data_IF_072609830592
#
_entry.id   IF_072609830592
#
_cell.length_a   1.000
_cell.length_b   1.000
_cell.length_c   1.000
_cell.angle_alpha   90.00
_cell.angle_beta   90.00
_cell.angle_gamma   90.00
#
_symmetry.space_group_name_H-M   'P 1'
#
loop_
_entity.id
_entity.type
_entity.pdbx_description
1 polymer ?
#
# COMPACT_ATOMS: atom_id res chain seq x y z
N UNK A 1 -17.54 9.44 -4.35
CA UNK A 1 -18.31 8.59 -5.69
C UNK A 1 -18.14 9.13 -7.17
N UNK A 2 -18.32 10.74 -6.86
CA UNK A 2 -18.28 11.46 -8.32
C UNK A 2 -16.86 11.30 -8.77
N UNK A 3 -15.93 11.27 -8.39
CA UNK A 3 -14.75 10.83 -9.15
C UNK A 3 -14.65 9.98 -9.92
N UNK A 4 -15.33 8.64 -8.71
CA UNK A 4 -15.07 7.42 -9.19
C UNK A 4 -16.45 7.04 -10.80
N UNK A 5 -17.10 8.11 -10.71
CA UNK A 5 -18.41 8.06 -12.19
C UNK A 5 -17.93 8.34 -12.88
N UNK A 6 -17.37 9.79 -12.84
CA UNK A 6 -16.42 10.54 -14.17
C UNK A 6 -15.44 10.09 -14.62
N UNK A 7 -15.20 8.66 -14.00
CA UNK A 7 -13.55 7.96 -14.57
C UNK A 7 -13.48 7.56 -16.51
N UNK A 8 -12.89 8.35 -17.26
CA UNK A 8 -12.93 7.77 -18.84
C UNK A 8 -12.91 6.12 -19.01
N UNK A 9 -12.26 5.31 -18.06
CA UNK A 9 -12.68 3.79 -18.65
C UNK A 9 -14.13 3.90 -18.06
N UNK A 10 -15.35 3.16 -18.46
CA UNK A 10 -16.25 2.58 -17.76
C UNK A 10 -16.70 1.25 -17.76
N UNK A 11 -15.78 0.33 -18.41
CA UNK A 11 -16.54 -0.72 -18.20
C UNK A 11 -15.84 -1.08 -16.10
N UNK A 12 -16.85 -0.72 -15.60
CA UNK A 12 -16.96 -0.59 -14.23
C UNK A 12 -17.83 -1.10 -13.07
N UNK A 13 -17.69 -1.90 -12.14
CA UNK A 13 -18.52 -2.11 -10.94
C UNK A 13 -17.98 -1.38 -9.95
N UNK A 14 -18.50 -0.56 -9.33
CA UNK A 14 -18.15 0.08 -7.96
C UNK A 14 -18.44 -0.70 -6.30
N UNK A 15 -17.83 -1.03 -5.74
CA UNK A 15 -18.26 -1.64 -4.74
C UNK A 15 -18.10 -0.76 -3.63
N UNK A 16 -19.24 -0.47 -3.01
CA UNK A 16 -19.07 0.52 -1.70
C UNK A 16 -19.41 -0.24 -0.35
N UNK A 17 -18.31 -0.25 0.56
CA UNK A 17 -18.60 -0.78 1.47
C UNK A 17 -19.14 0.17 3.01
N UNK A 18 -19.95 -0.14 3.44
CA UNK A 18 -20.70 0.86 4.90
C UNK A 18 -20.36 0.29 5.64
N UNK A 19 -19.46 0.70 6.78
CA UNK A 19 -19.04 0.00 7.86
C UNK A 19 -19.78 0.37 9.34
N UNK A 20 -21.09 0.37 9.13
CA UNK A 20 -22.25 0.78 9.66
C UNK A 20 -21.89 2.50 10.09
N UNK A 21 -21.64 3.34 9.11
CA UNK A 21 -21.86 4.65 9.81
C UNK A 21 -23.28 4.97 10.35
N UNK A 22 -23.30 6.26 11.27
CA UNK A 22 -24.34 6.56 11.78
C UNK A 22 -25.03 8.14 11.39
N UNK A 23 -24.28 8.52 10.35
CA UNK A 23 -24.46 9.36 9.70
C UNK A 23 -25.27 9.35 8.57
N UNK A 24 -25.62 10.66 7.70
CA UNK A 24 -26.15 10.72 6.40
C UNK A 24 -25.89 9.75 5.39
N UNK A 25 -24.44 9.23 5.61
CA UNK A 25 -23.07 8.08 4.68
C UNK A 25 -24.28 7.44 3.70
N UNK A 26 -25.00 6.18 4.45
CA UNK A 26 -25.94 5.52 4.03
C UNK A 26 -27.25 6.03 3.24
N UNK A 27 -27.53 7.36 3.41
CA UNK A 27 -28.43 8.05 2.70
C UNK A 27 -27.90 8.59 1.53
N UNK A 28 -27.04 8.91 1.32
CA UNK A 28 -26.12 9.17 0.12
C UNK A 28 -25.58 8.29 -0.75
N UNK A 29 -25.41 7.40 0.16
CA UNK A 29 -24.90 6.59 -1.14
C UNK A 29 -26.16 5.27 -1.49
N UNK A 30 -27.35 5.47 -1.31
CA UNK A 30 -28.62 4.80 -1.72
C UNK A 30 -28.89 6.22 -3.25
N UNK A 31 -28.74 7.35 -2.76
CA UNK A 31 -29.12 8.03 -3.51
C UNK A 31 -28.45 8.24 -5.07
N UNK A 32 -26.74 8.14 -4.79
CA UNK A 32 -26.37 7.80 -6.08
C UNK A 32 -26.49 6.12 -7.05
N UNK A 33 -26.51 5.22 -5.71
CA UNK A 33 -27.23 3.84 -6.57
C UNK A 33 -27.92 3.99 -7.10
N UNK A 34 -29.39 4.58 -7.22
CA UNK A 34 -30.45 5.13 -7.35
C UNK A 34 -30.23 5.48 -9.10
N UNK A 35 -28.89 6.56 -9.07
CA UNK A 35 -28.49 6.74 -10.17
C UNK A 35 -27.71 6.61 -11.25
N UNK A 36 -27.18 5.49 -10.43
CA UNK A 36 -25.92 4.90 -11.74
C UNK A 36 -25.63 3.49 -11.04
N UNK A 37 -26.04 2.14 -12.21
CA UNK A 37 -26.54 0.81 -11.71
C UNK A 37 -25.24 0.18 -11.84
N UNK A 38 -24.04 0.75 -11.92
CA UNK A 38 -22.53 -0.04 -11.25
C UNK A 38 -22.17 0.48 -10.03
N UNK A 39 -23.34 1.12 -9.09
CA UNK A 39 -22.71 1.22 -7.80
C UNK A 39 -23.18 -0.19 -7.11
N UNK A 40 -22.72 -0.91 -6.37
CA UNK A 40 -23.06 -1.80 -5.50
C UNK A 40 -23.00 -1.45 -4.15
N UNK A 41 -23.51 -1.78 -3.25
CA UNK A 41 -23.33 -1.08 -1.39
C UNK A 41 -23.32 -2.59 -1.35
N UNK A 42 -22.79 -2.45 0.00
CA UNK A 42 -22.86 -3.57 0.83
C UNK A 42 -22.70 -2.36 2.36
N UNK A 43 -23.96 -3.06 3.17
CA UNK A 43 -23.75 -2.17 4.73
C UNK A 43 -23.40 -3.16 5.63
N UNK A 44 -22.61 -3.14 6.21
CA UNK A 44 -22.68 -3.72 7.96
C UNK A 44 -23.77 -3.03 8.54
N UNK A 45 -24.38 -4.20 9.37
CA UNK A 45 -24.96 -3.57 10.29
C UNK A 45 -24.62 -3.03 11.28
N UNK A 46 -23.18 -2.87 12.00
CA UNK A 46 -22.79 -2.34 12.72
C UNK A 46 -20.96 -2.15 12.46
N UNK A 47 -19.89 -1.41 13.01
CA UNK A 47 -19.04 -1.35 12.84
C UNK A 47 -17.74 -2.55 12.79
N UNK A 48 -17.41 -2.89 11.48
CA UNK A 48 -16.59 -4.14 11.84
C UNK A 48 -15.02 -3.86 11.84
N UNK A 49 -14.80 -2.39 11.60
CA UNK A 49 -13.16 -2.11 11.32
C UNK A 49 -12.89 -1.99 9.59
N UNK A 50 -12.01 -1.02 9.66
CA UNK A 50 -11.65 -0.69 8.29
C UNK A 50 -10.82 -2.25 7.38
N UNK A 51 -10.13 -2.65 7.94
CA UNK A 51 -9.35 -4.19 7.03
C UNK A 51 -10.66 -5.03 7.07
N UNK A 52 -11.52 -5.22 8.26
CA UNK A 52 -12.70 -6.22 7.89
C UNK A 52 -13.70 -5.87 6.62
N UNK A 53 -13.93 -4.61 6.38
CA UNK A 53 -15.16 -4.14 5.31
C UNK A 53 -13.96 -3.88 4.17
N UNK A 54 -12.98 -4.18 4.06
CA UNK A 54 -12.05 -3.99 2.87
C UNK A 54 -11.99 -4.80 2.16
N UNK A 55 -11.60 -5.90 2.78
CA UNK A 55 -11.73 -7.72 2.60
C UNK A 55 -12.98 -8.42 2.16
N UNK A 56 -13.90 -7.72 3.12
CA UNK A 56 -15.36 -8.07 2.49
C UNK A 56 -15.74 -7.13 0.67
N UNK A 57 -15.11 -6.39 0.69
CA UNK A 57 -15.28 -5.55 -0.78
C UNK A 57 -14.71 -6.31 -1.45
N UNK A 58 -13.53 -7.07 -1.06
CA UNK A 58 -12.44 -7.57 -1.78
C UNK A 58 -13.43 -9.32 -2.39
N UNK A 59 -13.93 -9.79 -1.12
CA UNK A 59 -14.53 -11.12 -1.66
C UNK A 59 -16.00 -10.53 -2.71
N UNK A 60 -16.25 -9.46 -3.22
CA UNK A 60 -17.64 -8.87 -3.63
C UNK A 60 -17.79 -8.88 -4.84
N UNK A 61 -16.07 -8.57 -5.22
CA UNK A 61 -15.80 -7.90 -6.65
C UNK A 61 -15.52 -8.80 -7.75
N UNK A 62 -16.13 -8.46 -9.10
CA UNK A 62 -16.20 -9.55 -10.42
C UNK A 62 -15.21 -9.34 -11.23
N UNK A 63 -14.74 -8.23 -11.47
CA UNK A 63 -13.69 -7.78 -12.20
C UNK A 63 -12.14 -8.07 -12.05
N UNK A 64 -11.46 -8.48 -13.22
CA UNK A 64 -10.29 -9.04 -13.46
C UNK A 64 -8.99 -8.25 -12.65
N UNK A 65 -9.46 -7.16 -12.26
CA UNK A 65 -8.64 -6.02 -11.81
C UNK A 65 -9.51 -4.71 -10.64
N UNK A 66 -8.51 -4.75 -9.32
CA UNK A 66 -9.37 -4.67 -8.49
C UNK A 66 -8.71 -3.25 -8.28
N UNK A 67 -9.26 -1.80 -8.31
CA UNK A 67 -8.95 -0.42 -8.48
C UNK A 67 -9.29 0.17 -6.90
N UNK A 68 -8.71 0.83 -5.82
CA UNK A 68 -9.11 1.03 -4.57
C UNK A 68 -8.68 2.65 -4.98
N UNK A 69 -9.48 2.98 -4.23
CA UNK A 69 -9.19 4.52 -3.56
C UNK A 69 -9.95 4.81 -2.40
N UNK A 70 -9.53 5.60 -1.57
CA UNK A 70 -10.03 6.25 0.13
C UNK A 70 -11.46 7.26 -0.19
N UNK A 71 -12.37 6.98 0.42
CA UNK A 71 -13.31 7.85 0.30
C UNK A 71 -13.51 9.68 0.66
N UNK A 72 -12.00 10.03 0.95
CA UNK A 72 -11.46 11.29 1.00
C UNK A 72 -10.83 11.92 0.44
N UNK A 73 -10.39 10.57 -0.59
CA UNK A 73 -9.85 11.11 -1.72
C UNK A 73 -10.41 11.45 -3.30
N UNK A 74 -9.76 12.37 -4.09
CA UNK A 74 -10.06 12.52 -5.29
C UNK A 74 -9.60 11.82 -6.61
N UNK A 75 -9.69 10.84 -7.32
CA UNK A 75 -9.52 10.56 -8.30
C UNK A 75 -9.18 11.52 -9.77
N UNK A 76 -7.98 11.32 -10.64
CA UNK A 76 -8.50 11.73 -11.81
C UNK A 76 -8.77 11.63 -12.52
N UNK A 77 -10.15 11.97 -13.82
CA UNK A 77 -10.68 11.39 -14.45
C UNK A 77 -9.80 10.09 -15.05
N UNK A 78 -8.80 10.36 -15.93
CA UNK A 78 -7.80 8.83 -16.03
C UNK A 78 -7.07 8.07 -15.74
N UNK A 79 -7.38 8.54 -14.61
CA UNK A 79 -6.59 7.15 -13.49
C UNK A 79 -6.81 5.55 -13.57
N UNK A 80 -7.75 5.09 -14.01
CA UNK A 80 -8.01 3.50 -14.36
C UNK A 80 -8.00 3.60 -15.44
N UNK A 81 -7.74 4.35 -16.62
CA UNK A 81 -7.64 4.20 -17.98
C UNK A 81 -6.09 4.01 -18.25
N UNK A 82 -5.38 5.00 -17.49
CA UNK A 82 -3.75 4.87 -17.43
C UNK A 82 -2.94 3.87 -16.89
N UNK A 83 -3.77 3.70 -16.02
CA UNK A 83 -3.00 1.99 -15.23
C UNK A 83 -3.24 0.95 -15.86
N UNK A 84 -4.67 0.96 -15.61
CA UNK A 84 -4.71 -0.28 -16.61
C UNK A 84 -4.37 -0.60 -18.07
N UNK A 85 -4.04 0.56 -19.12
CA UNK A 85 -3.74 0.51 -20.20
C UNK A 85 -2.22 0.10 -20.16
N UNK A 86 -1.90 0.44 -19.01
CA UNK A 86 -0.05 0.27 -18.74
C UNK A 86 0.11 -1.18 -18.40
N UNK A 87 -0.88 -1.55 -17.51
CA UNK A 87 -0.75 -2.86 -17.03
C UNK A 87 -1.24 -3.74 -17.84
N UNK A 88 -2.49 -3.61 -19.12
CA UNK A 88 -2.40 -4.31 -19.97
C UNK A 88 -1.34 -4.44 -21.07
N UNK A 89 -0.30 -3.78 -21.58
CA UNK A 89 0.55 -3.50 -22.43
C UNK A 89 1.95 -4.53 -21.79
N UNK A 90 1.92 -4.54 -20.16
CA UNK A 90 3.24 -5.42 -19.47
C UNK A 90 2.01 -6.62 -18.37
N UNK A 91 2.28 -7.96 -19.34
CA UNK A 91 1.22 -8.79 -18.65
C UNK A 91 1.92 -9.40 -17.27
N UNK A 92 3.72 -9.00 -16.80
CA UNK A 92 4.07 -9.52 -15.89
C UNK A 92 3.98 -8.21 -14.47
N UNK A 93 3.70 -7.27 -14.43
CA UNK A 93 2.74 -6.17 -13.80
C UNK A 93 1.69 -6.83 -12.92
N UNK A 94 1.58 -7.15 -12.01
CA UNK A 94 0.48 -7.29 -10.88
C UNK A 94 -0.30 -6.38 -10.02
N UNK A 95 0.17 -5.53 -9.95
CA UNK A 95 -0.24 -4.21 -9.15
C UNK A 95 0.35 -3.41 -9.82
N UNK A 96 0.10 -1.82 -9.51
CA UNK A 96 0.42 -0.27 -9.44
C UNK A 96 -0.30 0.39 -9.08
N UNK A 97 0.39 0.96 -8.39
CA UNK A 97 0.00 2.92 -7.80
C UNK A 97 0.02 3.29 -8.55
N UNK A 98 0.06 4.95 -8.33
CA UNK A 98 0.37 6.46 -8.86
C UNK A 98 1.54 6.89 -7.99
N UNK A 99 2.05 8.53 -8.37
CA UNK A 99 2.27 9.53 -7.82
C UNK A 99 0.93 10.14 -7.49
N UNK A 100 1.07 10.82 -6.02
CA UNK A 100 0.33 11.50 -5.75
C UNK A 100 -0.23 13.15 -5.81
N UNK A 101 -0.73 14.00 -6.02
CA UNK A 101 -0.75 15.43 -5.07
C UNK A 101 -1.10 15.51 -3.71
N UNK A 102 -0.74 16.31 -3.44
CA UNK A 102 -1.14 16.74 -1.83
C UNK A 102 -2.51 17.72 -2.11
N UNK A 103 -3.41 17.33 -1.36
CA UNK A 103 -4.60 18.66 -1.13
C UNK A 103 -4.64 18.78 0.50
N UNK A 104 -4.14 20.16 0.72
CA UNK A 104 -4.14 20.78 2.45
C UNK A 104 -5.11 21.95 1.90
N UNK A 105 -6.03 21.70 2.99
CA UNK A 105 -6.93 22.55 3.14
C UNK A 105 -6.09 23.33 4.53
N UNK A 106 -6.08 24.59 4.48
CA UNK A 106 -5.41 25.50 5.34
C UNK A 106 -4.19 25.26 6.45
N UNK A 107 -3.55 24.57 5.66
CA UNK A 107 -2.12 24.47 6.30
C UNK A 107 -2.04 23.57 7.67
N UNK A 108 -2.71 23.47 8.11
CA UNK A 108 -2.92 22.57 9.00
C UNK A 108 -3.18 21.15 9.58
N UNK A 109 -2.41 20.46 10.04
CA UNK A 109 -2.31 19.58 10.85
C UNK A 109 -2.29 17.83 10.64
N UNK A 110 -1.64 17.39 9.70
CA UNK A 110 -1.04 16.34 9.61
C UNK A 110 0.11 16.15 9.86
N UNK A 111 0.85 15.19 10.67
CA UNK A 111 2.37 14.81 10.21
C UNK A 111 3.04 14.96 8.93
N UNK A 112 2.49 15.03 7.98
CA UNK A 112 3.06 14.89 6.68
C UNK A 112 2.95 16.66 6.21
N UNK A 113 1.73 17.37 6.91
CA UNK A 113 1.94 18.97 6.55
C UNK A 113 3.03 19.19 6.78
N UNK A 114 4.07 18.86 7.59
CA UNK A 114 5.22 19.05 7.94
C UNK A 114 6.62 19.38 7.06
N UNK A 115 6.00 18.05 5.94
CA UNK A 115 6.92 17.53 4.82
C UNK A 115 6.63 17.84 3.43
N UNK A 116 4.93 18.27 3.38
CA UNK A 116 4.42 18.84 1.97
C UNK A 116 3.50 19.35 1.85
N UNK A 117 3.85 20.92 1.16
CA UNK A 117 2.49 21.91 0.80
C UNK A 117 1.92 21.18 0.10
N UNK A 118 0.11 22.16 -0.06
CA UNK A 118 -1.10 21.78 -1.12
C UNK A 118 -0.10 21.96 -2.50
N UNK A 119 -0.30 21.22 -3.00
CA UNK A 119 -0.07 21.18 -4.66
C UNK A 119 1.21 19.97 -4.62
N UNK A 120 2.08 19.83 -3.86
CA UNK A 120 3.27 18.95 -4.05
C UNK A 120 2.92 17.62 -4.35
N UNK A 121 3.37 16.84 -5.50
CA UNK A 121 3.76 15.76 -6.10
C UNK A 121 4.76 15.13 -4.70
N UNK A 122 3.65 14.17 -4.36
CA UNK A 122 4.67 12.45 -3.77
C UNK A 122 4.92 11.48 -4.49
N UNK A 123 6.02 11.60 -4.72
CA UNK A 123 6.20 10.63 -5.70
C UNK A 123 7.42 9.08 -5.02
N UNK A 124 7.37 8.07 -5.49
CA UNK A 124 7.59 6.74 -5.84
C UNK A 124 8.30 5.88 -5.83
N UNK A 125 9.40 5.09 -5.77
CA UNK A 125 9.87 4.34 -7.05
C UNK A 125 8.97 4.22 -8.29
N UNK A 126 9.94 3.86 -9.62
CA UNK A 126 8.68 3.23 -10.65
C UNK A 126 8.84 1.38 -11.02
N UNK A 127 9.86 0.99 -10.55
CA UNK A 127 9.94 -0.15 -10.62
C UNK A 127 10.14 -1.19 -9.76
N UNK A 128 9.82 -2.60 -10.19
CA UNK A 128 9.74 -3.53 -9.38
C UNK A 128 10.88 -3.90 -8.15
N UNK A 129 11.80 -3.83 -8.98
CA UNK A 129 13.67 -3.54 -8.38
C UNK A 129 13.29 -2.33 -7.22
N UNK A 130 13.40 -1.10 -7.74
CA UNK A 130 13.27 0.28 -6.69
C UNK A 130 12.23 0.20 -5.19
N UNK A 131 11.13 -0.37 -6.15
CA UNK A 131 9.90 -0.69 -5.34
C UNK A 131 10.03 -1.56 -4.07
N UNK A 132 10.75 -3.17 -4.13
CA UNK A 132 11.16 -3.88 -3.60
C UNK A 132 12.43 -3.34 -2.54
N UNK A 133 13.29 -2.90 -3.36
CA UNK A 133 14.32 -1.57 -2.36
C UNK A 133 14.26 -1.37 -1.02
N UNK A 134 12.79 -0.08 -1.88
CA UNK A 134 12.34 0.79 -0.86
C UNK A 134 11.48 0.18 -0.10
N UNK A 135 11.16 -1.35 0.36
CA UNK A 135 10.14 -1.77 1.14
C UNK A 135 11.11 -2.42 2.31
N UNK A 136 12.68 -2.34 2.25
CA UNK A 136 12.96 -2.09 3.32
C UNK A 136 13.12 -1.01 3.95
N UNK A 137 12.69 -0.13 3.75
CA UNK A 137 13.08 1.08 5.03
C UNK A 137 11.44 1.56 4.89
N UNK A 138 10.47 1.71 4.28
CA UNK A 138 9.11 1.96 3.77
C UNK A 138 8.06 1.66 3.04
N UNK A 139 6.95 1.78 3.04
CA UNK A 139 5.93 1.64 2.19
C UNK A 139 5.66 2.27 0.95
N UNK A 140 6.17 1.71 -0.42
CA UNK A 140 6.55 2.75 -1.37
C UNK A 140 5.58 2.58 -2.05
N UNK A 141 4.03 2.35 -2.25
CA UNK A 141 3.26 2.15 -2.56
C UNK A 141 1.99 2.75 -1.90
N UNK A 142 1.48 3.67 -2.43
CA UNK A 142 0.18 4.35 -2.33
C UNK A 142 -1.15 3.53 -2.05
N UNK A 143 -1.64 3.23 -1.10
CA UNK A 143 -3.03 2.52 -1.41
C UNK A 143 -4.17 2.94 -2.00
N UNK A 144 -4.27 4.01 -1.84
CA UNK A 144 -5.59 4.89 -2.62
C UNK A 144 -5.07 5.26 -3.91
N UNK A 145 -4.17 5.03 -4.14
CA UNK A 145 -4.10 4.60 -6.09
C UNK A 145 -4.01 3.65 -6.72
N UNK A 146 -3.90 2.50 -6.08
CA UNK A 146 -3.73 1.34 -6.58
C UNK A 146 -4.83 0.42 -7.29
N UNK A 147 -4.06 -0.18 -8.38
CA UNK A 147 -4.51 -1.06 -9.50
C UNK A 147 -3.86 -2.61 -9.18
N UNK A 148 -4.55 -3.57 -9.15
CA UNK A 148 -4.35 -5.09 -8.53
C UNK A 148 -4.95 -5.81 -9.50
N UNK A 149 -4.15 -6.76 -10.07
CA UNK A 149 -5.12 -8.32 -10.72
C UNK A 149 -5.86 -9.12 -9.42
N UNK A 150 -7.00 -9.27 -10.00
CA UNK A 150 -8.00 -10.05 -9.24
C UNK A 150 -7.49 -11.24 -8.67
N UNK A 151 -6.45 -12.02 -9.56
CA UNK A 151 -5.62 -13.15 -9.25
C UNK A 151 -5.38 -13.32 -7.82
N UNK A 152 -4.39 -12.01 -7.86
CA UNK A 152 -3.81 -12.16 -5.98
C UNK A 152 -4.92 -12.82 -5.32
N UNK A 153 -5.83 -12.36 -5.37
CA UNK A 153 -7.37 -12.40 -4.29
C UNK A 153 -7.52 -13.98 -4.88
N UNK A 154 -7.81 -14.05 -5.52
CA UNK A 154 -8.72 -15.67 -6.15
C UNK A 154 -7.78 -16.69 -6.02
N UNK A 155 -6.65 -16.67 -6.94
CA UNK A 155 -5.75 -18.04 -6.75
C UNK A 155 -4.92 -17.50 -5.68
N UNK A 156 -4.44 -16.64 -5.17
CA UNK A 156 -3.00 -16.76 -4.02
C UNK A 156 -3.81 -16.55 -2.95
N UNK A 157 -5.36 -16.19 -2.94
CA UNK A 157 -5.94 -15.84 -1.42
C UNK A 157 -5.54 -14.78 -0.65
N UNK A 158 -4.83 -13.83 -1.29
CA UNK A 158 -4.38 -12.91 -0.49
C UNK A 158 -5.42 -12.30 0.27
N UNK A 159 -5.15 -11.57 1.48
CA UNK A 159 -5.96 -10.43 1.99
C UNK A 159 -5.36 -9.63 2.86
N UNK A 160 -6.08 -8.40 3.52
CA UNK A 160 -5.89 -7.71 4.41
C UNK A 160 -5.42 -8.23 5.55
N UNK A 161 -4.81 -8.45 6.52
CA UNK A 161 -4.67 -9.17 7.65
C UNK A 161 -4.54 -7.97 8.98
N UNK A 162 -5.61 -8.79 9.69
CA UNK A 162 -6.03 -7.26 10.39
C UNK A 162 -4.67 -7.56 11.85
N UNK A 163 -3.60 -8.76 11.78
CA UNK A 163 -2.13 -8.47 12.46
C UNK A 163 -1.75 -7.12 12.41
N UNK A 164 -2.00 -6.64 11.35
CA UNK A 164 -1.03 -5.22 10.82
C UNK A 164 -1.73 -4.45 10.83
N UNK A 165 -3.00 -3.92 12.38
CA UNK A 165 -3.72 -2.51 11.99
C UNK A 165 -2.62 -1.43 12.11
N UNK A 166 -2.89 -0.78 11.02
CA UNK A 166 -2.66 1.02 10.38
C UNK A 166 -1.41 0.80 9.22
N UNK A 167 -0.80 -0.73 9.16
CA UNK A 167 0.52 -0.68 8.39
C UNK A 167 0.04 -1.93 7.30
N UNK A 168 -1.51 -2.91 7.44
CA UNK A 168 -2.18 -3.40 6.62
C UNK A 168 -1.60 -3.61 5.00
N UNK A 169 -1.71 -2.66 4.39
CA UNK A 169 -1.28 -1.96 3.02
C UNK A 169 0.48 -2.13 3.17
N UNK A 170 1.19 -1.95 3.88
CA UNK A 170 2.49 -2.65 3.57
C UNK A 170 2.98 -4.16 3.53
N UNK A 171 2.58 -4.50 4.57
CA UNK A 171 2.44 -6.13 4.71
C UNK A 171 1.81 -6.02 3.74
N UNK A 172 0.18 -6.33 2.99
CA UNK A 172 -0.13 -6.67 1.91
C UNK A 172 0.90 -6.66 0.77
N UNK A 173 1.43 -5.44 0.41
CA UNK A 173 2.26 -5.20 -0.23
C UNK A 173 3.27 -5.89 -0.90
N UNK A 174 3.79 -6.31 0.92
CA UNK A 174 4.96 -7.55 0.58
C UNK A 174 4.79 -8.12 -0.11
N UNK A 175 4.00 -9.47 0.84
CA UNK A 175 3.40 -10.50 -0.08
C UNK A 175 3.46 -10.10 -1.46
N UNK A 176 2.41 -9.35 -1.91
CA UNK A 176 2.23 -9.22 -3.62
C UNK A 176 3.36 -9.13 -3.89
N UNK A 177 4.29 -8.15 -3.69
CA UNK A 177 5.62 -8.18 -4.20
C UNK A 177 6.54 -9.65 -4.74
N UNK A 178 6.23 -11.07 -3.84
CA UNK A 178 6.37 -12.08 -3.82
C UNK A 178 5.19 -13.08 -5.23
N UNK A 179 4.63 -12.52 -5.52
CA UNK A 179 3.58 -13.04 -6.36
C UNK A 179 3.94 -12.39 -7.61
N UNK A 180 4.80 -11.71 -8.34
CA UNK A 180 4.89 -11.01 -9.51
C UNK A 180 5.36 -9.42 -9.16
N UNK A 181 5.72 -8.94 -10.40
CA UNK A 181 5.77 -7.47 -10.36
C UNK A 181 4.93 -6.40 -9.92
N UNK A 182 5.59 -5.39 -9.36
CA UNK A 182 4.75 -3.88 -8.84
C UNK A 182 5.69 -2.98 -9.60
N UNK A 183 4.41 -1.78 -10.00
CA UNK A 183 5.18 -0.51 -10.52
C UNK A 183 4.18 0.54 -9.83
N UNK A 184 4.97 1.78 -10.08
CA UNK A 184 4.03 3.03 -10.27
C UNK A 184 4.25 3.59 -11.50
N UNK A 185 2.86 4.34 -12.05
CA UNK A 185 2.65 5.24 -12.97
C UNK A 185 3.73 6.39 -12.73
N UNK A 186 4.13 7.22 -13.75
CA UNK A 186 5.00 8.43 -13.00
C UNK A 186 4.26 9.59 -13.60
N UNK A 187 3.16 9.57 -12.75
CA UNK A 187 2.26 10.73 -12.62
C UNK A 187 1.37 10.74 -11.66
N UNK A 188 0.93 11.82 -10.97
CA UNK A 188 0.45 11.79 -9.95
C UNK A 188 -1.32 12.20 -10.62
N UNK A 189 -2.11 10.25 -10.24
CA UNK A 189 -3.39 10.31 -11.17
C UNK A 189 -4.43 10.14 -9.73
N UNK A 190 -4.15 10.96 -8.43
CA UNK A 190 -4.50 10.94 -7.04
C UNK A 190 -4.55 12.07 -6.29
N UNK A 191 -5.49 13.05 -6.41
CA UNK A 191 -5.41 14.09 -5.08
C UNK A 191 -5.52 13.55 -3.76
N UNK A 192 -4.40 13.70 -2.85
CA UNK A 192 -4.65 12.84 -1.49
C UNK A 192 -4.66 14.14 -0.50
N UNK A 193 -6.12 13.87 0.37
CA UNK A 193 -6.18 14.72 1.16
C UNK A 193 -5.69 14.80 2.50
N UNK A 194 -5.13 15.75 3.20
CA UNK A 194 -3.86 15.49 4.72
C UNK A 194 -5.60 16.80 5.55
N UNK A 195 -5.81 16.09 6.69
CA UNK A 195 -6.56 16.07 7.58
C UNK A 195 -6.42 15.56 9.26
N UNK A 196 -6.48 16.02 10.01
CA UNK A 196 -6.00 16.40 11.68
C UNK A 196 -6.32 14.27 12.10
N UNK A 197 -7.41 14.12 11.23
CA UNK A 197 -7.81 12.96 12.47
C UNK A 197 -7.44 11.59 11.19
N UNK A 198 -6.63 11.91 10.07
CA UNK A 198 -5.93 10.69 9.34
C UNK A 198 -5.05 9.40 10.14
N UNK A 199 -5.58 8.26 9.87
CA UNK A 199 -4.79 7.17 10.95
C UNK A 199 -3.44 7.44 11.27
N UNK A 200 -2.64 7.89 9.86
CA UNK A 200 -1.01 8.17 10.24
C UNK A 200 -1.10 8.99 11.34
N UNK A 201 -1.80 10.18 11.48
CA UNK A 201 -1.49 10.94 12.55
C UNK A 201 -2.12 10.78 14.09
N UNK A 202 -2.76 9.55 14.01
CA UNK A 202 -3.33 9.08 15.46
C UNK A 202 -2.59 7.92 16.22
N UNK A 203 -1.90 7.57 15.44
CA UNK A 203 -1.62 5.98 15.37
C UNK A 203 0.15 5.60 15.51
N UNK A 204 0.83 6.72 15.45
CA UNK A 204 2.61 6.94 14.85
C UNK A 204 3.15 5.59 15.47
N UNK A 205 3.18 5.43 16.76
CA UNK A 205 3.78 4.56 17.86
C UNK A 205 3.52 3.18 17.26
N UNK A 206 2.47 2.78 17.14
CA UNK A 206 2.10 1.31 17.00
C UNK A 206 2.07 0.99 15.41
N UNK A 207 2.23 2.54 14.09
CA UNK A 207 2.49 2.41 12.98
C UNK A 207 4.19 1.78 12.79
N UNK A 208 4.75 2.26 13.51
CA UNK A 208 6.26 2.38 13.82
C UNK A 208 6.71 0.85 14.39
N UNK A 209 6.14 0.48 14.98
CA UNK A 209 6.22 -0.63 15.88
C UNK A 209 6.64 -1.84 15.27
N UNK A 210 4.98 -1.97 14.29
CA UNK A 210 4.82 -2.77 13.10
C UNK A 210 5.33 -3.11 11.73
N UNK A 211 5.77 -1.22 11.46
CA UNK A 211 6.71 -1.54 10.10
C UNK A 211 8.14 -1.96 10.19
N UNK A 212 8.72 -1.84 11.43
CA UNK A 212 9.94 -2.27 11.97
C UNK A 212 9.49 -4.32 11.66
N UNK A 213 8.26 -4.54 11.82
CA UNK A 213 8.65 -5.94 12.08
C UNK A 213 8.29 -6.19 9.88
N UNK A 214 7.55 -5.37 9.87
CA UNK A 214 6.80 -5.72 8.22
C UNK A 214 8.73 -5.39 7.70
N UNK A 215 9.70 -4.40 7.92
CA UNK A 215 11.03 -4.19 7.18
C UNK A 215 11.65 -5.51 7.81
N UNK A 216 11.84 -5.89 8.79
CA UNK A 216 12.74 -7.28 8.78
C UNK A 216 12.15 -8.36 8.25
N UNK A 217 10.85 -8.43 8.13
CA UNK A 217 10.41 -9.68 6.98
C UNK A 217 10.95 -9.58 5.30
N UNK A 218 10.50 -7.63 5.02
CA UNK A 218 10.79 -7.61 3.86
C UNK A 218 12.98 -7.53 3.46
N UNK A 219 13.36 -7.77 4.63
CA UNK A 219 14.79 -7.91 4.71
C UNK A 219 15.53 -9.51 4.48
N UNK A 220 14.39 -10.35 4.96
CA UNK A 220 14.77 -11.58 5.10
C UNK A 220 14.19 -11.70 3.83
N UNK A 221 13.28 -11.77 3.46
CA UNK A 221 13.17 -11.72 1.10
C UNK A 221 14.52 -11.29 1.04
N UNK A 222 14.84 -10.49 0.97
CA UNK A 222 15.91 -9.84 0.14
C UNK A 222 16.85 -10.45 0.46
N UNK A 223 17.76 -10.94 1.48
CA UNK A 223 18.66 -11.67 1.94
C UNK A 223 18.63 -12.94 1.16
N UNK A 224 17.14 -13.34 0.92
CA UNK A 224 16.60 -14.50 0.72
C UNK A 224 16.79 -14.64 -1.35
N UNK A 225 16.32 -13.75 -1.54
CA UNK A 225 17.08 -13.49 -3.04
C UNK A 225 17.84 -13.44 -3.32
N UNK A 226 19.31 -12.77 -2.35
CA UNK A 226 20.81 -12.92 -2.54
C UNK A 226 21.36 -14.03 -2.54
N UNK A 227 20.53 -15.17 -1.86
CA UNK A 227 21.68 -16.37 -1.96
C UNK A 227 21.93 -16.72 -0.05
N UNK A 228 21.48 -15.49 0.97
CA UNK A 228 21.96 -15.37 1.83
C UNK A 228 20.89 -16.25 2.64
N UNK A 229 21.58 -17.73 3.75
CA UNK A 229 20.42 -18.54 4.33
C UNK A 229 19.90 -17.96 5.72
N UNK A 230 20.74 -17.28 6.74
CA UNK A 230 20.57 -16.79 7.59
C UNK A 230 19.70 -15.97 7.77
N UNK A 231 18.78 -15.88 8.63
CA UNK A 231 17.38 -15.29 8.33
C UNK A 231 17.40 -14.21 10.27
N UNK A 232 16.98 -13.35 10.27
CA UNK A 232 16.77 -12.29 11.34
C UNK A 232 15.19 -12.77 11.77
N UNK A 233 15.84 -13.06 13.27
CA UNK A 233 14.70 -13.70 13.90
C UNK A 233 13.60 -12.58 14.88
N UNK A 234 13.39 -12.46 15.46
CA UNK A 234 12.17 -11.65 16.56
C UNK A 234 13.18 -10.76 17.01
N UNK A 235 13.89 -11.28 17.97
CA UNK A 235 15.13 -10.34 18.21
C UNK A 235 16.32 -10.42 17.32
N UNK A 236 16.78 -9.43 17.20
CA UNK A 236 18.21 -9.09 16.53
C UNK A 236 19.63 -9.27 17.40
N UNK A 237 20.47 -10.33 16.89
CA UNK A 237 21.14 -10.42 18.01
C UNK A 237 22.97 -10.58 17.29
N UNK A 238 23.59 -9.76 17.82
CA UNK A 238 24.83 -9.37 17.25
C UNK A 238 25.81 -10.83 16.30
N UNK A 239 26.09 -11.92 16.84
CA UNK A 239 26.02 -12.82 16.08
C UNK A 239 25.16 -13.27 14.35
N UNK A 240 23.68 -12.94 14.49
CA UNK A 240 23.25 -12.93 13.81
C UNK A 240 23.59 -11.99 12.35
N UNK A 241 24.10 -10.62 12.63
CA UNK A 241 24.62 -9.70 11.85
C UNK A 241 25.59 -10.43 11.39
N UNK A 242 26.74 -11.44 12.46
CA UNK A 242 28.21 -11.60 11.73
C UNK A 242 28.23 -12.63 10.94
N UNK A 243 27.12 -13.50 11.24
CA UNK A 243 26.58 -14.92 9.95
C UNK A 243 26.35 -14.01 9.04
N UNK A 244 25.39 -13.11 8.79
CA UNK A 244 24.97 -12.61 7.43
C UNK A 244 25.98 -12.21 6.97
N UNK A 245 26.99 -11.12 7.77
CA UNK A 245 27.83 -10.50 6.75
C UNK A 245 28.96 -11.37 6.05
N UNK A 246 29.19 -12.58 7.42
CA UNK A 246 30.36 -13.70 6.21
C UNK A 246 29.67 -14.24 4.73
N UNK A 247 28.17 -14.78 5.09
CA UNK A 247 27.74 -15.28 3.88
C UNK A 247 28.14 -14.08 2.53
N UNK A 248 27.29 -12.77 3.11
CA UNK A 248 27.51 -11.92 1.96
C UNK A 248 29.01 -11.69 2.16
N UNK A 249 29.86 -11.33 2.54
CA UNK A 249 31.27 -11.69 1.99
C UNK A 249 31.38 -12.62 1.00
N UNK A 250 31.09 -13.99 1.35
CA UNK A 250 31.48 -15.30 0.32
C UNK A 250 30.67 -15.00 -0.83
N UNK A 251 29.76 -14.01 -0.99
CA UNK A 251 28.99 -13.38 -2.35
C UNK A 251 29.41 -12.83 -2.80
N UNK A 252 30.30 -11.87 -2.68
CA UNK A 252 30.83 -10.72 -2.92
C UNK A 252 29.93 -9.38 -2.70
N UNK A 253 29.30 -9.32 -2.00
CA UNK A 253 27.88 -8.63 -1.84
C UNK A 253 28.14 -7.44 -0.70
N UNK A 254 29.47 -6.97 0.34
CA UNK A 254 29.24 -6.31 1.31
C UNK A 254 29.69 -5.35 0.11
N UNK A 255 29.83 -4.90 -0.71
CA UNK A 255 30.24 -3.77 -1.46
C UNK A 255 28.98 -2.73 -2.09
N UNK A 256 27.87 -3.47 -2.01
CA UNK A 256 26.22 -3.42 -2.13
C UNK A 256 25.68 -1.85 -1.25
N UNK A 257 25.54 -1.43 -1.63
CA UNK A 257 25.16 0.34 -0.90
C UNK A 257 23.84 -0.08 0.07
N UNK A 258 22.91 -0.67 -0.21
CA UNK A 258 21.43 -1.20 0.00
C UNK A 258 22.14 -2.22 1.40
N UNK A 259 22.82 -3.40 1.16
CA UNK A 259 23.71 -4.05 1.95
C UNK A 259 24.12 -3.22 3.42
N UNK A 260 24.91 -2.73 3.07
CA UNK A 260 25.76 -1.98 3.85
C UNK A 260 24.53 -0.89 4.77
N UNK A 261 23.90 -0.53 4.26
CA UNK A 261 22.76 0.54 4.80
C UNK A 261 21.66 -0.79 5.80
N UNK A 262 21.55 -1.72 5.23
CA UNK A 262 20.49 -3.01 6.11
C UNK A 262 21.46 -3.49 7.47
N UNK A 263 23.03 -3.57 7.16
CA UNK A 263 23.33 -3.87 7.99
C UNK A 263 23.86 -3.16 9.15
N UNK A 264 23.80 -1.93 8.84
CA UNK A 264 23.60 -0.45 9.62
C UNK A 264 22.70 -0.25 10.62
N UNK A 265 21.46 -0.61 9.81
CA UNK A 265 20.06 -0.39 10.41
C UNK A 265 19.75 -1.56 11.61
N UNK A 266 20.45 -2.87 11.72
CA UNK A 266 20.65 -4.00 12.41
C UNK A 266 21.31 -3.42 13.15
N UNK A 267 22.59 -3.02 13.25
CA UNK A 267 23.11 -2.84 14.39
C UNK A 267 22.84 -1.57 14.98
N UNK A 268 22.22 -0.78 14.41
CA UNK A 268 21.65 0.54 15.40
C UNK A 268 20.41 -0.22 16.35
N UNK A 269 19.61 -1.34 15.70
CA UNK A 269 18.79 -1.96 16.67
C UNK A 269 19.20 -2.66 18.02
N UNK A 270 20.54 -2.63 17.60
CA UNK A 270 21.37 -4.01 18.82
C UNK A 270 21.37 -2.67 20.03
N UNK A 271 21.52 -1.37 19.61
CA UNK A 271 21.84 -0.46 20.26
C UNK A 271 20.69 0.64 21.63
N UNK A 272 19.78 0.13 20.60
CA UNK A 272 18.02 0.56 20.74
C UNK A 272 17.83 -0.31 21.74
N UNK A 273 17.69 -1.60 21.80
CA UNK A 273 17.64 -2.60 22.77
C UNK A 273 18.16 -2.48 24.07
#
# INVERSE_FOLDING_TARGET
IDAILNQTYKNLEIVVVNDGSTDTTLSKLHYFAGKDPRIKIINNEENKGFIASLNIGIASINGDYLARTDADDITKPEWIEKILGYMLSHPQIIAMGSYLTILSEDGNGSNLANYYEHGDEWRNPLSHREIVEAMLFCNPIHNNSMIVKSTVFREHGLRFDPAYQHTEDYQFWLEVSRLGELANYPESLVYYRLHNTQTSSLHNKYQNLMAKKIRKRAINYYLQDLGVIHRLGEDIFFHDIETIQAELASLSLLDNCIIKRILYDCYLSLVDN
#
